data_IF_702291157482
#
_entry.id   IF_702291157482
#
_cell.length_a   1.000
_cell.length_b   1.000
_cell.length_c   1.000
_cell.angle_alpha   90.00
_cell.angle_beta   90.00
_cell.angle_gamma   90.00
#
_symmetry.space_group_name_H-M   'P 1'
#
loop_
_entity.id
_entity.type
_entity.pdbx_description
1 polymer ?
#
# COMPACT_ATOMS: atom_id res chain seq x y z
N UNK A 1 -15.89 28.81 -2.99
CA UNK A 1 -16.46 27.13 -3.52
C UNK A 1 -15.22 26.11 -2.98
N UNK A 2 -15.82 25.44 -2.21
CA UNK A 2 -14.93 24.44 -1.86
C UNK A 2 -14.85 23.45 -2.76
N UNK A 3 -13.60 23.30 -3.00
CA UNK A 3 -12.86 22.31 -3.64
C UNK A 3 -12.72 21.15 -2.61
N UNK A 4 -13.68 20.22 -2.75
CA UNK A 4 -13.07 18.86 -2.32
C UNK A 4 -11.41 18.68 -2.58
N UNK A 5 -10.70 18.89 -1.01
CA UNK A 5 -9.34 18.43 -1.29
C UNK A 5 -9.16 16.79 -1.36
N UNK A 6 -8.58 16.78 -2.45
CA UNK A 6 -8.38 15.22 -2.98
C UNK A 6 -7.76 14.22 -1.56
N UNK A 7 -8.50 13.08 -2.05
CA UNK A 7 -7.99 12.54 -0.70
C UNK A 7 -7.04 11.28 -1.22
N UNK A 8 -5.80 11.14 -0.31
CA UNK A 8 -4.94 10.51 -0.26
C UNK A 8 -4.57 8.94 0.09
N UNK A 9 -4.45 8.28 -0.36
CA UNK A 9 -4.15 6.54 0.44
C UNK A 9 -3.10 6.40 0.27
N UNK A 10 -2.40 5.79 1.27
CA UNK A 10 -1.04 4.89 1.27
C UNK A 10 -1.02 3.51 1.07
N UNK A 11 -0.73 2.65 0.25
CA UNK A 11 -0.26 1.45 0.74
C UNK A 11 0.88 1.20 0.43
N UNK A 12 1.39 0.32 1.56
CA UNK A 12 2.34 -0.26 2.30
C UNK A 12 2.38 -1.50 1.52
N UNK A 13 3.46 -1.80 0.74
CA UNK A 13 3.34 -3.68 0.08
C UNK A 13 5.00 -4.05 0.16
N UNK A 14 4.95 -5.38 1.12
CA UNK A 14 5.50 -5.71 1.42
C UNK A 14 6.06 -6.29 -0.21
N UNK A 15 7.45 -6.71 -0.45
CA UNK A 15 8.04 -6.90 -1.43
C UNK A 15 8.11 -8.62 -1.43
N UNK A 16 8.18 -9.19 -0.32
CA UNK A 16 8.82 -10.26 0.10
C UNK A 16 7.11 -11.42 -0.02
N UNK A 17 5.88 -10.65 0.17
CA UNK A 17 4.94 -11.28 0.38
C UNK A 17 4.02 -10.71 -1.07
N UNK A 18 3.26 -12.02 -1.82
CA UNK A 18 2.89 -11.12 -2.85
C UNK A 18 0.82 -10.99 -2.62
N UNK A 19 0.61 -10.79 -1.75
CA UNK A 19 -0.28 -10.21 -1.68
C UNK A 19 -0.65 -9.01 -1.97
N UNK A 20 -1.61 -8.93 -2.69
CA UNK A 20 -1.65 -7.45 -3.69
C UNK A 20 -3.24 -7.16 -3.24
N UNK A 21 -4.71 -7.72 -1.91
CA UNK A 21 -5.38 -7.73 -1.84
C UNK A 21 -5.43 -6.09 -1.47
N UNK A 22 -4.77 -5.70 -0.42
CA UNK A 22 -4.19 -4.12 -0.47
C UNK A 22 -4.26 -3.13 -1.16
N UNK A 23 -3.76 -3.41 -2.61
CA UNK A 23 -3.49 -2.61 -3.77
C UNK A 23 -4.45 -2.71 -4.21
N UNK A 24 -5.38 -3.89 -4.95
CA UNK A 24 -6.67 -4.07 -5.22
C UNK A 24 -7.93 -3.18 -4.54
N UNK A 25 -7.82 -3.25 -3.33
CA UNK A 25 -9.02 -2.43 -2.57
C UNK A 25 -8.39 -0.95 -2.80
N UNK A 26 -7.34 -0.59 -2.85
CA UNK A 26 -6.97 0.86 -2.69
C UNK A 26 -7.39 1.09 -4.37
N UNK A 27 -6.93 0.81 -5.12
CA UNK A 27 -7.38 1.05 -6.18
C UNK A 27 -8.57 1.20 -6.92
N UNK A 28 -9.57 0.58 -5.88
CA UNK A 28 -10.72 0.56 -6.03
C UNK A 28 -12.06 1.52 -5.51
N UNK A 29 -11.21 1.63 -4.15
CA UNK A 29 -11.38 3.12 -3.37
C UNK A 29 -11.53 4.56 -4.18
N UNK A 30 -10.10 4.36 -4.52
CA UNK A 30 -9.69 5.30 -5.08
C UNK A 30 -10.33 5.76 -6.28
N UNK A 31 -10.71 5.10 -7.50
CA UNK A 31 -11.66 5.23 -8.12
C UNK A 31 -13.17 5.74 -7.85
N UNK A 32 -14.05 5.19 -6.64
CA UNK A 32 -14.79 5.79 -6.13
C UNK A 32 -15.05 6.88 -5.69
N UNK A 33 -14.01 7.50 -5.14
CA UNK A 33 -13.58 8.49 -3.99
C UNK A 33 -12.59 9.67 -4.60
N UNK A 34 -12.01 9.37 -6.23
CA UNK A 34 -11.48 10.02 -6.46
C UNK A 34 -10.36 10.61 -5.53
N UNK A 35 -9.69 9.64 -5.28
CA UNK A 35 -8.20 9.82 -4.50
C UNK A 35 -7.14 9.55 -5.21
N UNK A 36 -5.80 9.79 -4.99
CA UNK A 36 -4.57 9.51 -5.52
C UNK A 36 -4.12 8.30 -4.19
N UNK A 37 -3.16 7.43 -4.88
CA UNK A 37 -2.96 6.60 -4.42
C UNK A 37 -1.41 6.66 -4.67
N UNK A 38 -0.54 6.05 -3.13
CA UNK A 38 0.59 6.18 -2.92
C UNK A 38 1.04 5.09 -2.80
N UNK A 39 1.61 3.99 -3.59
CA UNK A 39 2.16 2.56 -3.14
C UNK A 39 3.23 2.80 -3.07
N UNK A 40 4.15 2.43 -1.51
CA UNK A 40 5.44 2.61 -1.24
C UNK A 40 5.67 0.83 -0.68
N UNK A 41 6.78 0.47 -1.40
CA UNK A 41 7.44 -1.10 -1.92
C UNK A 41 8.50 -1.09 -0.51
N UNK A 42 8.00 -1.67 0.20
CA UNK A 42 9.30 -2.18 1.42
C UNK A 42 9.78 -3.35 1.40
N UNK A 43 10.65 -3.45 1.61
CA UNK A 43 11.48 -4.86 1.65
C UNK A 43 11.67 -4.86 3.61
N UNK A 44 10.67 -5.93 3.92
CA UNK A 44 10.49 -5.84 5.82
C UNK A 44 11.53 -7.26 6.03
N UNK A 45 12.09 -8.19 4.92
CA UNK A 45 13.18 -8.73 5.41
C UNK A 45 14.77 -8.75 4.70
N UNK A 46 15.15 -7.29 5.49
CA UNK A 46 16.25 -7.10 5.79
C UNK A 46 17.36 -7.84 5.75
N UNK A 47 17.11 -8.80 6.37
CA UNK A 47 18.08 -9.65 6.75
C UNK A 47 18.91 -10.76 5.57
N UNK A 48 18.18 -10.76 4.10
CA UNK A 48 18.74 -11.58 3.04
C UNK A 48 19.20 -10.59 2.33
N UNK A 49 20.19 -10.64 1.62
CA UNK A 49 20.77 -10.78 0.46
C UNK A 49 19.89 -10.90 -0.87
N UNK A 50 18.98 -12.33 -0.22
CA UNK A 50 18.77 -12.74 -1.59
C UNK A 50 17.41 -12.07 -2.29
N UNK A 51 18.30 -11.03 -3.37
CA UNK A 51 17.38 -10.29 -4.17
C UNK A 51 16.43 -10.67 -5.33
N UNK A 52 16.63 -12.25 -5.19
CA UNK A 52 15.57 -12.96 -6.89
C UNK A 52 14.26 -12.54 -6.46
N UNK A 53 14.11 -13.31 -5.14
CA UNK A 53 12.48 -13.30 -4.29
C UNK A 53 11.46 -12.43 -4.42
N UNK A 54 11.94 -10.89 -4.79
CA UNK A 54 11.35 -10.01 -4.45
C UNK A 54 10.87 -9.07 -6.19
N UNK A 55 11.99 -9.72 -6.91
CA UNK A 55 12.00 -8.89 -8.47
C UNK A 55 10.90 -9.20 -9.14
N UNK A 56 10.37 -10.60 -9.74
CA UNK A 56 9.13 -10.41 -9.87
C UNK A 56 7.73 -9.59 -9.55
N UNK A 57 7.75 -10.00 -8.57
CA UNK A 57 6.65 -8.89 -7.52
C UNK A 57 6.97 -7.42 -7.81
N UNK A 58 8.03 -6.59 -7.72
CA UNK A 58 8.11 -5.77 -7.96
C UNK A 58 7.74 -5.41 -9.39
N UNK A 59 7.85 -6.32 -10.24
CA UNK A 59 7.93 -5.80 -11.37
C UNK A 59 5.85 -6.23 -11.84
N UNK A 60 5.47 -7.12 -11.41
CA UNK A 60 4.15 -6.87 -11.35
C UNK A 60 3.29 -5.69 -10.75
N UNK A 61 3.86 -5.35 -10.05
CA UNK A 61 3.45 -4.17 -8.85
C UNK A 61 3.78 -3.07 -9.94
N UNK A 62 4.71 -2.98 -10.61
CA UNK A 62 4.59 -1.71 -11.58
C UNK A 62 4.24 -1.82 -12.60
N UNK A 63 3.53 -3.23 -13.44
CA UNK A 63 2.61 -3.28 -14.24
C UNK A 63 1.55 -2.65 -14.10
N UNK A 64 1.13 -3.26 -12.83
CA UNK A 64 -0.50 -2.71 -11.97
C UNK A 64 -0.30 -1.02 -12.46
N UNK A 65 0.70 -0.48 -11.80
CA UNK A 65 0.61 0.84 -11.49
C UNK A 65 0.14 1.08 -13.03
N UNK A 66 1.11 0.98 -13.84
CA UNK A 66 1.01 1.73 -15.14
C UNK A 66 -0.01 1.32 -15.95
N UNK A 67 -0.76 -0.14 -15.45
CA UNK A 67 -2.35 -0.11 -15.88
C UNK A 67 -2.90 0.73 -15.49
N UNK A 68 -3.20 0.92 -14.51
CA UNK A 68 -4.10 2.07 -13.15
C UNK A 68 -3.69 3.51 -13.91
N UNK A 69 -2.72 3.84 -14.16
CA UNK A 69 -2.22 5.20 -14.75
C UNK A 69 -2.94 5.23 -15.95
N UNK A 70 -2.61 4.37 -16.80
CA UNK A 70 -3.14 4.25 -18.45
C UNK A 70 -4.95 4.47 -18.22
N UNK A 71 -5.62 4.19 -17.16
CA UNK A 71 -6.94 4.21 -16.96
C UNK A 71 -7.53 5.42 -16.45
N UNK A 72 -6.75 6.51 -16.08
CA UNK A 72 -6.82 7.68 -15.62
C UNK A 72 -6.70 7.60 -14.14
N UNK A 73 -5.86 6.57 -13.45
CA UNK A 73 -6.07 6.47 -11.79
C UNK A 73 -4.65 7.11 -11.25
N UNK A 74 -5.03 8.04 -10.72
CA UNK A 74 -3.65 9.00 -9.73
C UNK A 74 -2.84 8.31 -9.13
N UNK A 75 -2.02 7.44 -9.43
CA UNK A 75 -0.96 6.66 -8.91
C UNK A 75 0.49 6.46 -9.03
N UNK A 76 0.95 6.90 -7.67
CA UNK A 76 2.76 6.68 -8.21
C UNK A 76 3.11 5.23 -7.03
N UNK A 77 3.92 5.00 -7.31
CA UNK A 77 5.14 4.31 -6.39
C UNK A 77 6.53 4.47 -6.08
N UNK A 78 6.45 3.99 -5.22
CA UNK A 78 8.21 4.80 -3.96
C UNK A 78 8.25 3.07 -3.83
N UNK A 79 9.83 2.98 -3.72
CA UNK A 79 10.42 2.56 -3.07
C UNK A 79 11.21 2.78 -1.80
N UNK A 80 10.88 1.96 -0.41
CA UNK A 80 11.33 2.79 0.50
C UNK A 80 13.30 2.70 0.72
N UNK A 81 13.59 3.72 1.22
CA UNK A 81 14.98 3.49 1.02
C UNK A 81 15.61 3.32 2.40
N UNK A 82 14.82 4.15 3.35
CA UNK A 82 14.75 3.84 5.00
C UNK A 82 14.17 2.85 6.21
N UNK A 83 14.42 3.06 6.80
CA UNK A 83 13.40 2.22 7.58
C UNK A 83 11.82 2.06 7.50
N UNK A 84 11.31 1.51 7.57
CA UNK A 84 9.61 1.12 7.46
C UNK A 84 8.93 2.18 8.10
N UNK A 85 9.40 2.76 9.12
CA UNK A 85 8.32 3.41 10.40
C UNK A 85 8.65 5.24 9.78
N UNK A 86 10.27 5.37 9.58
CA UNK A 86 10.62 6.45 8.55
C UNK A 86 10.00 7.09 8.30
N UNK A 87 9.86 5.91 6.79
CA UNK A 87 9.50 6.37 5.60
C UNK A 87 7.79 6.39 5.25
N UNK A 88 7.14 5.72 6.45
CA UNK A 88 5.42 5.39 6.43
C UNK A 88 5.18 6.72 6.90
N UNK A 89 5.79 7.38 8.03
CA UNK A 89 5.62 8.52 8.82
C UNK A 89 5.85 9.68 7.51
N UNK A 90 6.90 10.40 7.03
CA UNK A 90 6.98 10.60 7.00
C UNK A 90 6.09 11.02 5.01
N UNK A 91 6.01 9.65 4.16
CA UNK A 91 4.81 10.01 3.49
C UNK A 91 3.20 10.51 4.13
N UNK A 92 2.85 10.12 5.49
CA UNK A 92 1.85 10.84 5.76
C UNK A 92 2.12 12.18 5.91
N UNK A 93 2.69 12.44 6.82
CA UNK A 93 3.42 14.01 6.43
C UNK A 93 2.97 14.83 5.36
N UNK A 94 4.06 14.52 4.39
CA UNK A 94 4.48 15.14 3.29
C UNK A 94 3.55 15.07 1.92
N UNK A 95 2.58 14.01 2.05
CA UNK A 95 1.65 14.04 1.11
C UNK A 95 -0.04 13.95 1.53
N UNK A 96 -0.09 14.39 2.67
CA UNK A 96 -1.39 14.36 3.53
C UNK A 96 -2.16 13.00 2.71
N UNK A 97 -1.88 12.00 3.96
CA UNK A 97 -2.24 10.82 3.21
C UNK A 97 -3.65 10.58 4.46
N UNK A 98 -4.77 10.63 4.30
CA UNK A 98 -5.84 9.96 5.08
C UNK A 98 -6.09 8.44 5.23
N UNK A 99 -5.95 7.64 4.04
CA UNK A 99 -6.29 6.34 4.76
C UNK A 99 -4.57 5.80 4.20
N UNK A 100 -4.17 4.79 4.94
CA UNK A 100 -3.75 3.38 4.93
C UNK A 100 -3.99 2.62 4.43
N UNK A 101 -3.73 1.88 3.51
CA UNK A 101 -4.75 0.09 3.30
C UNK A 101 -3.49 -0.33 2.97
N UNK A 102 -3.81 -1.45 3.73
CA UNK A 102 -3.11 -2.96 4.01
C UNK A 102 -3.26 -4.19 3.86
N UNK A 103 -3.41 -5.10 2.81
CA UNK A 103 -3.34 -6.43 2.94
C UNK A 103 -3.10 -7.21 4.46
N UNK A 104 -3.94 -8.41 5.26
CA UNK A 104 -3.99 -8.97 6.56
C UNK A 104 -3.31 -10.15 5.94
N UNK A 105 -2.97 -10.65 5.08
CA UNK A 105 -2.47 -11.92 4.90
C UNK A 105 -0.60 -11.97 5.18
N UNK A 106 -0.26 -10.08 5.13
CA UNK A 106 1.60 -10.15 5.47
C UNK A 106 1.21 -9.83 7.08
N UNK A 107 1.74 -10.42 7.31
CA UNK A 107 2.02 -10.48 9.21
C UNK A 107 2.60 -9.49 9.27
N UNK A 108 4.76 -9.56 8.56
CA UNK A 108 4.97 -8.84 9.44
C UNK A 108 4.67 -7.27 9.05
N UNK A 109 3.83 -6.99 7.72
CA UNK A 109 3.15 -5.73 7.48
C UNK A 109 1.93 -5.38 8.42
N UNK A 110 1.51 -6.34 8.81
CA UNK A 110 0.17 -6.31 9.65
C UNK A 110 0.95 -5.63 11.28
N UNK A 111 1.57 -6.36 11.32
CA UNK A 111 2.81 -6.51 12.78
C UNK A 111 3.16 -4.95 12.56
N UNK A 112 4.06 -4.15 11.89
CA UNK A 112 4.86 -2.92 11.28
C UNK A 112 3.49 -2.12 11.71
N UNK A 113 2.48 -1.87 10.96
CA UNK A 113 1.42 -1.16 10.75
C UNK A 113 0.75 -1.23 12.58
N UNK A 114 0.37 -2.03 12.51
CA UNK A 114 0.19 -2.20 14.82
C UNK A 114 0.94 -1.37 15.59
N UNK A 115 2.49 -1.37 15.13
CA UNK A 115 2.72 -0.47 16.09
C UNK A 115 3.74 0.78 15.67
N UNK A 116 2.86 1.17 13.91
CA UNK A 116 2.53 3.46 14.06
C UNK A 116 1.57 3.49 14.09
N UNK A 117 0.65 2.17 14.24
CA UNK A 117 -0.96 3.39 14.66
C UNK A 117 -1.21 4.34 15.75
N UNK A 118 -0.38 4.17 16.97
CA UNK A 118 -0.82 5.77 17.56
C UNK A 118 -0.13 6.81 16.97
N UNK A 119 1.27 6.48 15.78
CA UNK A 119 2.15 7.40 15.95
C UNK A 119 1.74 8.13 14.49
N UNK A 120 0.74 7.70 13.59
CA UNK A 120 0.02 8.21 12.89
C UNK A 120 -1.53 8.99 12.83
N UNK A 121 -1.72 10.16 11.92
CA UNK A 121 -3.01 10.47 12.22
C UNK A 121 -4.16 10.21 11.08
N UNK A 122 -3.64 8.90 10.12
CA UNK A 122 -4.19 9.01 8.96
C UNK A 122 -5.28 7.40 9.72
N UNK A 123 -6.15 6.73 8.99
CA UNK A 123 -7.20 5.95 9.46
C UNK A 123 -6.03 4.77 8.63
N UNK A 124 -6.52 3.39 9.06
CA UNK A 124 -5.87 2.41 8.76
C UNK A 124 -6.82 1.59 8.73
N UNK A 125 -6.91 0.98 7.41
CA UNK A 125 -7.51 -0.17 7.15
C UNK A 125 -7.39 -1.55 6.32
N UNK A 126 -7.28 -2.68 7.02
CA UNK A 126 -6.79 -4.14 6.72
C UNK A 126 -7.70 -4.66 5.96
N UNK A 127 -7.19 -4.56 4.66
CA UNK A 127 -8.03 -5.84 3.74
C UNK A 127 -7.64 -7.23 4.22
N UNK A 128 -8.30 -8.21 4.49
CA UNK A 128 -8.73 -9.32 4.80
C UNK A 128 -8.89 -9.83 3.53
N UNK A 129 -8.28 -11.22 3.64
CA UNK A 129 -8.39 -12.08 2.52
C UNK A 129 -9.57 -12.47 2.40
N UNK A 130 -10.94 -12.33 1.32
CA UNK A 130 -12.13 -12.90 1.12
C UNK A 130 -11.80 -14.51 0.92
N UNK A 131 -12.15 -15.04 2.23
CA UNK A 131 -12.73 -16.48 2.41
C UNK A 131 -13.21 -16.89 1.38
N UNK A 132 -13.07 -17.20 0.10
CA UNK A 132 -14.04 -17.84 -0.67
C UNK A 132 -14.59 -18.94 0.19
N UNK A 133 -15.66 -18.42 0.08
CA UNK A 133 -16.77 -19.27 0.85
C UNK A 133 -16.88 -20.75 0.40
N UNK A 134 -16.20 -21.85 0.50
CA UNK A 134 -15.95 -22.76 0.25
C UNK A 134 -17.47 -23.65 0.75
N UNK A 135 -18.50 -22.93 -0.50
CA UNK A 135 -19.41 -24.03 0.17
C UNK A 135 -19.66 -25.20 -0.77
N UNK A 136 -19.15 -26.17 0.00
CA UNK A 136 -19.72 -27.69 -0.08
C UNK A 136 -20.99 -28.15 -0.01
#
# INVERSE_FOLDING_TARGET
MNVPSQRNILVPFNIRCNDFNGVYHALALAERMQAKVIILAIDLNEKRADSHSGSWVQEALRDLVQSACQQGLPVSYHIAQDGVEKEITGLIAAENIDLVVFGAGDKLMADAMQGLRPKIGAQLITVREKETAHFV
#
